data_IF_657326438405
#
_entry.id   IF_657326438405
#
_cell.length_a   1.000
_cell.length_b   1.000
_cell.length_c   1.000
_cell.angle_alpha   90.00
_cell.angle_beta   90.00
_cell.angle_gamma   90.00
#
_symmetry.space_group_name_H-M   'P 1'
#
loop_
_entity.id
_entity.type
_entity.pdbx_description
1 polymer ?
#
# COMPACT_ATOMS: atom_id res chain seq x y z
N UNK A 1 6.61 33.35 12.03
CA UNK A 1 5.02 33.22 12.39
C UNK A 1 5.32 32.16 11.80
N UNK A 2 5.45 31.04 12.53
CA UNK A 2 5.39 30.07 12.25
C UNK A 2 3.97 28.83 12.79
N UNK A 3 2.64 28.90 12.30
CA UNK A 3 1.41 28.35 12.55
C UNK A 3 2.32 26.95 12.73
N UNK A 4 1.32 26.47 13.73
CA UNK A 4 1.02 24.78 13.63
C UNK A 4 0.61 24.13 12.29
N UNK A 5 1.44 23.90 11.77
CA UNK A 5 1.13 23.11 10.41
C UNK A 5 0.46 21.88 10.63
N UNK A 6 -0.57 21.56 10.86
CA UNK A 6 -1.47 20.49 11.21
C UNK A 6 -0.97 19.58 10.04
N UNK A 7 -0.75 18.93 9.98
CA UNK A 7 -1.09 17.59 8.69
C UNK A 7 -2.29 17.37 8.61
N UNK A 8 -2.57 17.06 6.41
CA UNK A 8 -3.46 16.65 6.16
C UNK A 8 -3.91 15.18 6.03
N UNK A 9 -4.45 15.16 6.26
CA UNK A 9 -5.41 13.15 6.58
C UNK A 9 -6.31 12.82 5.48
N UNK A 10 -5.90 11.97 4.01
CA UNK A 10 -6.96 11.82 3.55
C UNK A 10 -7.51 10.41 4.10
N UNK A 11 -8.79 9.85 3.50
CA UNK A 11 -9.65 8.81 3.82
C UNK A 11 -10.72 8.63 2.86
N UNK A 12 -10.28 7.30 2.69
CA UNK A 12 -11.14 6.49 1.76
C UNK A 12 -12.30 5.42 2.43
N UNK A 13 -13.30 5.60 2.52
CA UNK A 13 -14.22 4.67 2.81
C UNK A 13 -15.10 3.75 2.31
N UNK A 14 -15.72 2.64 2.39
CA UNK A 14 -16.68 1.45 1.17
C UNK A 14 -15.84 1.07 0.15
N UNK A 15 -15.05 1.46 0.66
CA UNK A 15 -13.85 0.40 -0.74
C UNK A 15 -14.33 -1.07 -0.80
N UNK A 16 -14.34 -1.48 -2.17
CA UNK A 16 -14.77 -2.70 -2.76
C UNK A 16 -14.02 -3.85 -2.41
N UNK A 17 -14.12 -4.97 -1.98
CA UNK A 17 -13.30 -6.36 -1.79
C UNK A 17 -12.37 -6.11 -3.18
N UNK A 18 -10.98 -6.56 -3.10
CA UNK A 18 -10.10 -6.91 -4.48
C UNK A 18 -10.95 -8.06 -4.82
N UNK A 19 -11.02 -8.08 -6.09
CA UNK A 19 -11.55 -9.45 -6.43
C UNK A 19 -10.35 -10.21 -7.10
N UNK A 20 -8.69 -9.91 -7.45
CA UNK A 20 -8.01 -10.48 -8.01
C UNK A 20 -7.69 -10.27 -9.43
N UNK A 21 -8.60 -9.74 -9.89
CA UNK A 21 -8.57 -9.66 -11.61
C UNK A 21 -7.45 -8.54 -12.10
N UNK A 22 -6.77 -7.67 -11.61
CA UNK A 22 -5.98 -7.33 -11.92
C UNK A 22 -4.76 -7.08 -10.57
N UNK A 23 -3.79 -5.98 -10.87
CA UNK A 23 -2.99 -5.76 -10.02
C UNK A 23 -3.11 -4.28 -8.84
N UNK A 24 -4.00 -3.34 -9.63
CA UNK A 24 -4.88 -2.51 -9.11
C UNK A 24 -5.51 -2.30 -7.69
N UNK A 25 -5.08 -1.59 -7.07
CA UNK A 25 -6.20 -1.75 -5.93
C UNK A 25 -7.67 -0.57 -5.42
N UNK A 26 -8.79 -0.74 -5.79
CA UNK A 26 -9.50 0.23 -6.40
C UNK A 26 -9.62 1.74 -4.89
N UNK A 27 -9.65 0.58 -3.71
CA UNK A 27 -9.48 1.93 -2.72
C UNK A 27 -7.82 2.92 -2.62
N UNK A 28 -6.68 2.15 -3.45
CA UNK A 28 -5.63 3.24 -3.49
C UNK A 28 -5.75 4.08 -4.61
N UNK A 29 -6.30 3.73 -5.78
CA UNK A 29 -6.50 4.38 -6.89
C UNK A 29 -7.61 5.76 -6.78
N UNK A 30 -8.67 5.53 -5.88
CA UNK A 30 -9.43 6.46 -4.90
C UNK A 30 -8.48 7.22 -4.39
N UNK A 31 -7.86 6.85 -3.53
CA UNK A 31 -7.05 7.66 -2.60
C UNK A 31 -6.45 8.22 -3.55
N UNK A 32 -5.42 8.33 -4.04
CA UNK A 32 -4.56 9.03 -4.60
C UNK A 32 -5.38 9.80 -5.64
N UNK A 33 -6.54 9.54 -6.20
CA UNK A 33 -7.83 11.11 -6.78
C UNK A 33 -7.63 11.56 -5.63
N UNK A 34 -8.17 11.20 -4.85
CA UNK A 34 -8.95 12.41 -3.65
C UNK A 34 -7.52 13.50 -3.09
N UNK A 35 -6.19 12.79 -2.92
CA UNK A 35 -5.05 13.27 -2.65
C UNK A 35 -4.68 14.86 -3.75
N UNK A 36 -4.59 13.96 -4.94
CA UNK A 36 -4.39 14.92 -6.34
C UNK A 36 -5.24 16.15 -6.47
N UNK A 37 -6.95 15.92 -6.00
CA UNK A 37 -7.65 16.67 -5.92
C UNK A 37 -7.85 17.82 -4.94
N UNK A 38 -7.01 17.60 -3.80
CA UNK A 38 -6.47 18.33 -2.74
C UNK A 38 -4.90 18.99 -3.18
N UNK A 39 -4.76 18.71 -4.41
CA UNK A 39 -3.06 19.28 -4.96
C UNK A 39 -1.83 18.56 -4.21
N UNK A 40 -2.11 17.10 -3.93
CA UNK A 40 -1.21 16.35 -3.28
C UNK A 40 -1.18 15.52 -4.25
N UNK A 41 -0.46 15.65 -5.21
CA UNK A 41 0.08 14.60 -6.57
C UNK A 41 1.00 13.47 -6.39
N UNK A 42 0.41 12.32 -6.87
CA UNK A 42 1.35 10.98 -6.72
C UNK A 42 2.81 11.02 -7.93
N UNK A 43 2.78 11.49 -8.54
CA UNK A 43 3.86 11.89 -9.66
C UNK A 43 4.43 13.20 -9.45
N UNK A 44 5.70 13.28 -9.42
CA UNK A 44 6.39 14.07 -9.84
C UNK A 44 7.37 13.93 -11.27
N UNK A 45 6.31 14.71 -11.98
CA UNK A 45 6.53 15.01 -13.54
C UNK A 45 6.57 15.92 -14.07
N UNK A 46 7.18 16.13 -15.27
CA UNK A 46 7.27 17.37 -16.02
C UNK A 46 5.93 17.92 -16.45
N UNK A 47 5.13 17.01 -17.07
CA UNK A 47 3.40 17.04 -17.36
C UNK A 47 2.49 17.18 -16.49
N UNK A 48 1.68 17.83 -16.48
CA UNK A 48 0.76 18.61 -15.77
C UNK A 48 -0.48 17.32 -16.00
N UNK A 49 -0.82 16.67 -15.16
CA UNK A 49 -1.83 15.11 -15.38
C UNK A 49 -2.54 14.97 -14.04
N UNK A 50 -3.61 14.34 -14.40
CA UNK A 50 -4.77 14.24 -13.00
C UNK A 50 -3.74 13.62 -11.81
N UNK A 51 -2.77 12.92 -11.72
CA UNK A 51 -2.37 12.49 -10.93
C UNK A 51 -0.47 13.02 -10.87
N UNK A 52 -0.33 13.70 -11.60
CA UNK A 52 1.53 14.12 -11.84
C UNK A 52 1.53 15.66 -12.00
N UNK A 53 2.57 16.25 -11.65
CA UNK A 53 3.00 17.75 -11.91
C UNK A 53 4.15 17.88 -11.64
N UNK A 54 4.96 18.86 -11.47
CA UNK A 54 5.99 18.79 -10.97
C UNK A 54 6.35 19.00 -9.80
N UNK A 55 5.54 19.17 -8.65
CA UNK A 55 5.52 19.21 -7.35
C UNK A 55 4.76 17.65 -6.40
N UNK A 56 4.97 17.00 -7.66
CA UNK A 56 4.29 15.38 -6.88
C UNK A 56 5.03 14.68 -5.77
N UNK A 57 4.86 13.78 -5.13
CA UNK A 57 5.91 13.02 -4.54
C UNK A 57 7.01 12.13 -4.64
N UNK A 58 6.62 11.57 -6.05
CA UNK A 58 7.43 10.59 -5.82
C UNK A 58 7.97 10.58 -7.77
N UNK A 59 9.68 10.76 -7.84
CA UNK A 59 10.08 11.25 -8.96
C UNK A 59 10.28 9.81 -9.59
N UNK A 60 10.55 9.28 -10.91
CA UNK A 60 10.61 8.46 -11.80
C UNK A 60 11.93 7.53 -11.25
N UNK A 61 12.90 8.19 -10.44
CA UNK A 61 14.16 7.73 -10.08
C UNK A 61 14.62 7.32 -8.95
N UNK A 62 13.16 7.76 -7.80
CA UNK A 62 13.20 7.68 -6.44
C UNK A 62 13.37 6.13 -6.01
N UNK A 63 14.03 5.96 -4.68
CA UNK A 63 13.84 4.66 -4.10
C UNK A 63 12.47 5.02 -2.80
N UNK A 64 11.63 4.70 -3.01
CA UNK A 64 10.39 4.55 -2.00
C UNK A 64 10.10 3.46 -1.06
N UNK A 65 10.55 4.15 0.30
CA UNK A 65 10.71 3.00 1.23
C UNK A 65 9.13 2.87 1.82
N UNK A 66 8.34 1.70 1.57
CA UNK A 66 6.86 1.84 1.84
C UNK A 66 7.25 0.43 3.29
N UNK A 67 6.60 1.93 4.28
CA UNK A 67 6.07 1.05 5.35
C UNK A 67 5.26 0.28 5.74
N UNK A 68 5.22 -0.89 5.76
CA UNK A 68 4.07 -1.39 5.91
C UNK A 68 3.69 -2.07 7.34
N UNK A 69 2.50 -2.32 8.20
CA UNK A 69 2.20 -3.05 9.31
C UNK A 69 2.12 -4.29 9.14
N UNK A 70 2.87 -5.45 9.71
CA UNK A 70 1.94 -6.36 10.39
C UNK A 70 2.20 -6.68 11.92
N UNK A 71 1.53 -7.01 12.90
CA UNK A 71 1.68 -6.92 14.15
C UNK A 71 0.43 -7.92 14.74
N UNK A 72 -1.16 -8.28 13.66
CA UNK A 72 -1.72 -8.88 14.06
C UNK A 72 -2.07 -9.70 13.10
N UNK A 73 -3.23 -10.85 13.38
CA UNK A 73 -3.69 -11.58 12.72
C UNK A 73 -4.88 -10.54 11.46
N UNK A 74 -4.89 -11.68 10.15
CA UNK A 74 -5.55 -11.01 9.08
C UNK A 74 -5.75 -9.44 8.57
N UNK A 75 -6.42 -8.86 8.75
CA UNK A 75 -5.75 -7.09 8.20
C UNK A 75 -5.19 -6.28 9.32
N UNK A 76 -4.63 -6.99 10.93
CA UNK A 76 -3.65 -6.09 11.31
C UNK A 76 -2.23 -7.24 10.77
N UNK A 77 -1.87 -7.57 9.77
CA UNK A 77 -0.93 -8.34 8.80
C UNK A 77 -0.93 -7.17 8.08
N UNK A 78 0.22 -7.54 7.17
CA UNK A 78 0.37 -6.86 5.51
C UNK A 78 -0.16 -7.05 4.93
N UNK A 79 -1.43 -5.95 4.48
CA UNK A 79 -2.38 -6.36 3.94
C UNK A 79 -1.54 -6.24 2.19
N UNK A 80 -1.49 -7.40 1.34
CA UNK A 80 -1.30 -7.94 0.17
C UNK A 80 -1.77 -7.18 -0.89
N UNK A 81 -2.79 -6.80 -0.65
CA UNK A 81 -3.02 -6.19 -1.79
C UNK A 81 -3.27 -4.76 -1.78
N UNK A 82 -3.44 -4.14 -0.83
CA UNK A 82 -3.33 -2.91 -0.89
C UNK A 82 -1.08 -2.91 -1.26
N UNK A 83 -0.93 -3.61 -1.14
CA UNK A 83 0.72 -2.97 -1.26
C UNK A 83 1.02 -3.53 -2.33
N UNK A 84 0.13 -3.81 -2.99
CA UNK A 84 0.66 -4.64 -4.55
C UNK A 84 -0.30 -3.31 -5.77
N UNK A 85 -1.34 -2.92 -5.22
CA UNK A 85 -2.26 -1.89 -5.45
C UNK A 85 -1.14 -0.28 -5.55
N UNK A 86 -0.37 -0.25 -4.68
CA UNK A 86 0.31 0.58 -4.32
C UNK A 86 2.02 0.47 -4.86
N UNK A 87 2.65 -0.33 -5.09
CA UNK A 87 3.54 -1.20 -5.94
C UNK A 87 3.20 -0.48 -7.45
N UNK A 88 2.02 -1.15 -7.74
CA UNK A 88 1.68 -1.14 -9.03
C UNK A 88 1.57 0.70 -10.21
N UNK A 89 0.75 1.50 -9.05
CA UNK A 89 0.70 2.44 -9.41
C UNK A 89 2.05 3.16 -9.04
N UNK A 90 3.00 2.50 -8.14
CA UNK A 90 4.18 3.70 -8.13
C UNK A 90 5.28 3.04 -9.39
N UNK A 91 5.37 1.93 -9.76
CA UNK A 91 5.83 1.73 -11.66
C UNK A 91 5.32 2.29 -12.38
N UNK A 92 3.79 2.46 -12.94
CA UNK A 92 3.24 3.05 -13.71
C UNK A 92 3.63 4.73 -13.40
N UNK A 93 4.69 5.02 -12.93
CA UNK A 93 4.64 6.37 -12.75
C UNK A 93 4.93 7.11 -14.82
N UNK A 94 4.43 7.83 -14.89
CA UNK A 94 3.87 8.22 -16.71
C UNK A 94 5.27 8.19 -17.25
N UNK A 95 6.11 8.91 -16.56
CA UNK A 95 7.62 9.32 -17.19
C UNK A 95 8.46 8.03 -17.39
N UNK A 96 8.03 6.81 -16.56
CA UNK A 96 8.55 5.33 -16.37
C UNK A 96 9.39 5.47 -15.61
N UNK A 97 8.91 4.78 -14.52
CA UNK A 97 9.55 4.28 -13.37
C UNK A 97 11.20 3.24 -12.99
N UNK A 98 11.99 4.04 -13.19
CA UNK A 98 13.65 3.02 -13.12
C UNK A 98 14.31 3.46 -11.40
N UNK A 99 13.44 3.63 -10.46
CA UNK A 99 13.53 3.58 -9.24
C UNK A 99 13.69 2.15 -8.59
N UNK A 100 13.53 2.00 -6.95
CA UNK A 100 13.37 1.00 -6.32
C UNK A 100 12.50 0.99 -5.31
N UNK A 101 11.70 -0.03 -4.67
CA UNK A 101 10.28 0.30 -4.06
C UNK A 101 10.83 -0.97 -3.10
N UNK A 102 11.09 -0.46 -2.00
CA UNK A 102 11.17 -1.15 -0.80
C UNK A 102 10.40 -1.49 -0.07
N UNK A 103 10.20 -2.71 0.32
CA UNK A 103 8.92 -2.89 1.29
C UNK A 103 9.89 -3.11 2.53
N UNK A 104 9.07 -2.40 3.30
CA UNK A 104 9.77 -2.24 4.91
C UNK A 104 8.56 -3.00 5.64
N UNK A 105 8.86 -4.03 6.24
CA UNK A 105 7.85 -4.83 6.79
C UNK A 105 8.12 -4.48 8.33
N UNK A 106 7.23 -4.26 9.37
CA UNK A 106 7.19 -3.75 10.98
C UNK A 106 6.62 -5.09 11.25
N UNK A 107 7.19 -6.79 11.47
CA UNK A 107 7.06 -7.75 12.40
C UNK A 107 7.29 -7.30 13.83
N UNK A 108 6.05 -6.56 14.21
CA UNK A 108 6.13 -6.20 15.50
C UNK A 108 5.62 -7.58 16.73
N UNK A 109 6.66 -8.02 16.84
CA UNK A 109 6.83 -8.99 18.07
C UNK A 109 6.45 -10.12 17.07
N UNK A 110 5.13 -10.57 16.71
CA UNK A 110 4.37 -12.12 16.48
C UNK A 110 4.30 -11.57 15.04
N UNK A 111 4.40 -10.59 14.87
CA UNK A 111 3.27 -10.72 13.23
C UNK A 111 4.51 -11.66 12.26
N UNK A 112 3.82 -11.86 11.13
CA UNK A 112 4.56 -12.67 10.05
C UNK A 112 4.24 -12.64 8.98
N UNK A 113 4.58 -12.58 7.92
CA UNK A 113 4.18 -12.69 6.28
C UNK A 113 3.06 -13.42 6.06
N UNK A 114 3.14 -14.90 6.64
CA UNK A 114 1.82 -15.90 6.34
C UNK A 114 0.68 -16.00 7.52
N UNK A 115 0.81 -14.51 7.83
CA UNK A 115 -0.15 -14.42 8.88
C UNK A 115 -0.92 -15.65 9.69
N UNK A 116 0.67 -16.59 10.26
CA UNK A 116 0.68 -17.19 11.54
C UNK A 116 0.43 -16.90 12.71
N UNK A 117 0.55 -15.82 13.20
CA UNK A 117 0.65 -15.20 14.50
C UNK A 117 -0.18 -15.94 15.27
N UNK A 118 0.50 -15.91 16.61
CA UNK A 118 -0.29 -16.60 17.70
C UNK A 118 -0.15 -15.98 19.11
N UNK A 119 -0.98 -15.05 19.11
CA UNK A 119 -0.67 -14.25 20.66
C UNK A 119 -1.85 -15.08 21.52
N UNK A 120 -1.65 -15.54 22.54
CA UNK A 120 -1.81 -15.96 23.65
C UNK A 120 -3.54 -16.03 23.83
N UNK A 121 -4.01 -17.03 23.41
CA UNK A 121 -5.22 -17.39 22.98
C UNK A 121 -6.15 -16.62 22.57
N UNK A 122 -5.80 -15.38 21.84
CA UNK A 122 -6.54 -14.20 21.57
C UNK A 122 -7.03 -14.63 20.08
N UNK A 123 -6.44 -15.49 19.37
CA UNK A 123 -6.89 -16.23 18.30
C UNK A 123 -7.09 -17.77 18.30
N UNK A 124 -8.61 -17.77 17.97
CA UNK A 124 -8.95 -19.15 18.20
C UNK A 124 -8.32 -20.21 16.78
N UNK A 125 -8.22 -19.35 15.92
CA UNK A 125 -7.96 -20.06 14.83
C UNK A 125 -6.62 -19.63 14.38
N UNK A 126 -5.77 -21.37 14.57
CA UNK A 126 -3.96 -20.98 14.56
C UNK A 126 -3.75 -21.82 12.98
N UNK A 127 -4.51 -21.73 11.70
CA UNK A 127 -4.36 -21.88 10.67
C UNK A 127 -3.34 -20.87 10.02
N UNK A 128 -2.53 -20.75 8.38
CA UNK A 128 -1.79 -19.79 7.95
C UNK A 128 -3.68 -18.95 7.17
N UNK A 129 -3.40 -17.92 7.05
CA UNK A 129 -4.53 -17.47 6.13
C UNK A 129 -3.66 -16.16 5.71
N UNK A 130 -4.40 -16.02 4.63
CA UNK A 130 -3.93 -15.61 3.23
C UNK A 130 -4.14 -13.81 3.71
N UNK A 131 -2.91 -13.17 3.86
CA UNK A 131 -2.79 -11.54 3.93
C UNK A 131 -3.50 -10.96 2.84
N UNK A 132 -4.39 -11.48 2.10
CA UNK A 132 -4.81 -10.79 0.81
C UNK A 132 -6.64 -11.69 1.08
N UNK A 133 -7.49 -11.00 -0.24
CA UNK A 133 -8.63 -11.20 0.05
C UNK A 133 -8.74 -12.11 -1.19
N UNK A 134 -7.79 -12.27 -1.98
CA UNK A 134 -7.53 -13.58 -2.78
C UNK A 134 -6.29 -14.20 -2.23
N UNK A 135 -6.33 -15.54 -2.09
CA UNK A 135 -5.43 -16.29 -1.41
C UNK A 135 -3.94 -16.45 -2.34
N UNK A 136 -4.35 -16.42 -3.85
CA UNK A 136 -3.22 -16.45 -4.99
C UNK A 136 -2.59 -15.47 -4.82
N UNK A 137 -2.85 -14.00 -3.75
CA UNK A 137 -1.92 -13.17 -3.57
C UNK A 137 -1.20 -12.61 -2.72
N UNK A 138 -1.24 -13.99 -1.79
CA UNK A 138 -0.60 -14.19 -0.58
C UNK A 138 0.97 -14.33 -0.94
N UNK A 139 1.61 -13.99 0.03
CA UNK A 139 3.25 -14.20 -0.51
C UNK A 139 3.77 -15.68 -0.70
N UNK A 140 2.64 -16.59 0.51
CA UNK A 140 3.38 -18.42 0.24
C UNK A 140 3.13 -18.45 -0.86
N UNK A 141 1.77 -18.35 -1.32
CA UNK A 141 0.80 -17.92 -2.83
C UNK A 141 2.23 -18.17 -3.72
N UNK A 142 3.13 -16.49 -4.05
CA UNK A 142 3.68 -16.52 -5.06
C UNK A 142 5.14 -17.15 -4.70
N UNK A 143 5.68 -17.51 -3.83
CA UNK A 143 7.06 -18.03 -3.50
C UNK A 143 7.25 -19.79 -3.65
N UNK A 144 5.99 -20.24 -3.95
CA UNK A 144 5.97 -21.58 -3.54
C UNK A 144 5.45 -21.95 -5.30
#
# INVERSE_FOLDING_TARGET
>A
MSGDVKSEIFQVTDCPVPRGEGNHHEGVDALLKLMADHGLKFYASNGDTGLGGPEGLIEASDVVLVKVNAQWKYRGCTNSDVVRGLIQAILEHPDGFSGEVIIIENGQSGGSLDCDTMWGRQYTDTGVHANAEDEAHSFSYLVN
#
